data_IF_706078312168
#
_entry.id   IF_706078312168
#
_cell.length_a   1.000
_cell.length_b   1.000
_cell.length_c   1.000
_cell.angle_alpha   90.00
_cell.angle_beta   90.00
_cell.angle_gamma   90.00
#
_symmetry.space_group_name_H-M   'P 1'
#
loop_
_entity.id
_entity.type
_entity.pdbx_description
1 polymer ?
#
# COMPACT_ATOMS: atom_id res chain seq x y z
N UNK A 1 -0.18 -5.88 4.46
CA UNK A 1 1.07 -5.34 4.93
C UNK A 1 1.36 -4.31 4.36
N UNK A 2 1.99 -3.25 5.63
CA UNK A 2 2.08 -1.80 4.88
C UNK A 2 2.71 -1.96 3.57
N UNK A 3 2.07 -1.23 2.53
CA UNK A 3 2.46 -0.84 1.25
C UNK A 3 3.49 0.75 0.97
N UNK A 4 4.31 0.87 -0.19
CA UNK A 4 5.16 2.08 -0.39
C UNK A 4 3.90 3.32 -0.30
N UNK A 5 4.13 4.22 0.17
CA UNK A 5 4.03 5.53 0.30
C UNK A 5 2.58 5.36 1.56
N UNK A 6 2.50 4.36 2.66
CA UNK A 6 2.12 4.55 3.71
C UNK A 6 2.79 5.75 4.53
N UNK A 7 1.95 6.46 5.34
CA UNK A 7 2.41 7.59 6.25
C UNK A 7 3.25 8.27 5.44
N UNK A 8 2.94 8.88 4.13
CA UNK A 8 3.65 9.61 3.40
C UNK A 8 3.65 11.30 4.35
N UNK A 9 2.24 11.81 4.81
CA UNK A 9 2.24 12.82 5.69
C UNK A 9 3.17 13.02 6.41
N UNK A 10 3.28 12.24 7.44
CA UNK A 10 4.28 11.98 8.74
C UNK A 10 5.63 11.82 8.01
N UNK A 11 6.09 11.30 6.98
CA UNK A 11 6.99 11.08 6.47
C UNK A 11 7.62 12.34 6.17
N UNK A 12 7.25 13.15 5.37
CA UNK A 12 7.32 14.18 4.78
C UNK A 12 7.69 15.66 6.11
N UNK A 13 6.51 15.53 7.11
CA UNK A 13 6.54 16.58 7.82
C UNK A 13 8.19 16.15 8.90
N UNK A 14 8.47 14.33 9.02
CA UNK A 14 9.59 14.56 9.89
C UNK A 14 10.79 15.17 9.19
N UNK A 15 10.92 14.23 7.91
CA UNK A 15 12.24 15.04 7.08
C UNK A 15 12.19 16.41 7.22
N UNK A 16 11.02 17.42 6.94
CA UNK A 16 11.23 18.54 6.47
C UNK A 16 11.90 19.30 7.74
N UNK A 17 11.57 18.64 9.19
CA UNK A 17 12.20 18.98 10.80
C UNK A 17 12.93 18.93 10.67
N UNK A 18 13.49 17.75 10.52
CA UNK A 18 15.54 17.27 10.84
C UNK A 18 15.82 18.06 9.46
N UNK A 19 15.49 18.46 8.32
CA UNK A 19 16.55 19.25 7.86
C UNK A 19 16.80 20.69 8.26
N UNK A 20 15.71 21.47 8.66
CA UNK A 20 15.27 22.50 9.69
C UNK A 20 16.13 22.62 10.70
N UNK A 21 15.91 21.19 11.06
CA UNK A 21 16.98 21.48 12.83
C UNK A 21 17.88 20.74 13.15
N UNK A 22 18.31 19.76 12.43
CA UNK A 22 19.93 19.30 12.58
C UNK A 22 20.24 19.18 10.89
N UNK A 23 20.11 19.71 9.92
CA UNK A 23 20.80 20.11 8.87
C UNK A 23 20.89 18.83 7.30
N UNK A 24 20.06 17.65 8.33
CA UNK A 24 20.40 16.71 8.07
C UNK A 24 19.13 15.70 8.04
N UNK A 25 18.89 14.41 7.55
CA UNK A 25 17.90 13.39 7.07
C UNK A 25 18.24 12.04 7.57
N UNK A 26 17.48 11.52 9.32
CA UNK A 26 17.96 10.26 9.34
C UNK A 26 17.07 9.40 8.94
N UNK A 27 17.09 7.84 9.07
CA UNK A 27 15.93 7.21 8.60
C UNK A 27 15.06 6.77 9.05
N UNK A 28 14.06 7.54 9.66
CA UNK A 28 13.28 7.17 10.62
C UNK A 28 11.92 6.14 9.74
N UNK A 29 11.85 5.49 8.96
CA UNK A 29 11.07 4.68 8.44
C UNK A 29 12.10 3.92 7.49
N UNK A 30 11.36 2.18 7.76
CA UNK A 30 11.74 1.30 7.09
C UNK A 30 11.37 1.19 5.49
N UNK A 31 12.94 0.75 4.63
CA UNK A 31 11.64 0.71 3.00
C UNK A 31 10.46 -0.02 3.40
N UNK A 32 9.72 0.45 2.07
CA UNK A 32 8.67 -0.28 2.03
C UNK A 32 8.41 -1.02 0.58
N UNK A 33 8.12 -2.40 0.62
CA UNK A 33 7.85 -3.17 -0.62
C UNK A 33 6.86 -2.13 -1.49
N UNK A 34 7.44 -2.44 -2.76
CA UNK A 34 6.77 -2.04 -3.59
C UNK A 34 5.57 -3.54 -4.03
N UNK A 35 4.62 -3.06 -4.72
CA UNK A 35 4.14 -4.15 -5.62
C UNK A 35 4.30 -5.17 -6.70
N UNK A 36 5.43 -4.34 -7.55
CA UNK A 36 5.68 -5.18 -8.31
C UNK A 36 6.89 -6.18 -7.85
N UNK A 37 7.99 -5.86 -6.69
CA UNK A 37 8.64 -6.23 -5.95
C UNK A 37 8.07 -7.52 -5.35
N UNK A 38 6.87 -7.34 -4.71
CA UNK A 38 5.88 -8.48 -4.29
C UNK A 38 5.51 -9.82 -4.93
N UNK A 39 5.17 -8.97 -6.10
CA UNK A 39 4.86 -9.75 -7.46
C UNK A 39 6.34 -10.87 -8.30
N UNK A 40 6.95 -10.39 -7.99
CA UNK A 40 8.79 -10.91 -8.46
C UNK A 40 8.88 -11.96 -7.04
N UNK A 41 8.96 -11.85 -6.10
CA UNK A 41 9.11 -12.54 -4.92
C UNK A 41 8.38 -13.78 -4.82
N UNK A 42 6.92 -13.61 -4.94
CA UNK A 42 5.55 -14.68 -4.91
C UNK A 42 5.90 -15.44 -6.25
N UNK A 43 6.22 -14.87 -7.69
CA UNK A 43 6.87 -15.72 -8.53
C UNK A 43 7.72 -16.08 -8.21
N UNK A 44 8.99 -15.73 -8.12
CA UNK A 44 10.34 -16.80 -7.40
C UNK A 44 10.30 -18.13 -6.58
N UNK A 45 9.11 -17.68 -5.39
CA UNK A 45 8.54 -18.52 -4.31
C UNK A 45 7.87 -19.92 -5.23
N UNK A 46 7.63 -19.87 -6.10
CA UNK A 46 6.95 -20.94 -7.32
C UNK A 46 5.76 -21.01 -6.85
N UNK A 47 4.88 -19.44 -6.58
CA UNK A 47 3.27 -19.68 -6.77
C UNK A 47 3.39 -19.01 -7.65
N UNK A 48 1.99 -19.56 -8.10
CA UNK A 48 1.56 -18.74 -9.68
C UNK A 48 -0.23 -18.17 -9.11
N UNK A 49 -0.67 -17.91 -10.10
CA UNK A 49 -2.34 -17.20 -10.37
C UNK A 49 -2.17 -15.96 -9.09
N UNK A 50 -0.89 -15.29 -9.18
CA UNK A 50 -0.79 -14.00 -8.26
C UNK A 50 -1.64 -13.16 -8.37
N UNK A 51 -2.19 -12.66 -7.45
CA UNK A 51 -3.54 -11.46 -6.90
C UNK A 51 -3.01 -10.75 -6.36
N UNK A 52 -2.33 -9.42 -6.54
CA UNK A 52 -2.47 -8.32 -5.93
C UNK A 52 -3.41 -7.28 -6.04
N UNK A 53 -3.36 -6.45 -4.60
CA UNK A 53 -4.63 -5.58 -4.17
C UNK A 53 -3.72 -4.72 -3.24
N UNK A 54 -3.72 -3.23 -3.37
CA UNK A 54 -3.60 -2.23 -2.68
C UNK A 54 -5.19 -1.26 -2.36
N UNK A 55 -5.29 -1.70 -1.18
CA UNK A 55 -6.16 -0.90 -0.40
C UNK A 55 -5.85 0.42 0.11
N UNK A 56 -6.39 1.99 0.26
CA UNK A 56 -6.22 2.91 1.11
C UNK A 56 -6.95 3.44 1.64
N UNK A 57 -6.92 3.99 3.31
CA UNK A 57 -7.25 4.08 4.50
C UNK A 57 -6.62 5.48 4.69
N UNK A 58 -7.56 6.31 4.87
CA UNK A 58 -6.96 8.01 5.83
C UNK A 58 -7.87 7.62 7.13
N UNK A 59 -7.06 8.06 7.82
CA UNK A 59 -7.62 7.84 9.25
C UNK A 59 -7.09 9.16 9.77
N UNK A 60 -7.77 9.83 11.07
CA UNK A 60 -7.65 10.78 11.12
C UNK A 60 -7.50 11.29 12.66
N UNK A 61 -6.58 11.75 13.31
CA UNK A 61 -5.77 11.75 14.28
C UNK A 61 -5.71 13.20 14.80
N UNK A 62 -5.81 13.55 16.12
CA UNK A 62 -6.19 14.81 16.55
C UNK A 62 -4.47 15.71 16.83
N UNK A 63 -3.71 14.97 16.48
CA UNK A 63 -2.08 15.06 16.69
C UNK A 63 -1.02 14.35 16.51
N UNK A 64 -0.28 15.02 16.07
CA UNK A 64 1.15 13.79 15.75
C UNK A 64 1.40 12.63 17.12
N UNK A 65 1.18 13.13 18.26
CA UNK A 65 2.06 12.35 19.41
C UNK A 65 0.94 11.46 19.80
N UNK A 66 -0.20 11.45 19.39
CA UNK A 66 -1.69 10.32 19.47
C UNK A 66 -0.81 9.14 17.99
N UNK A 67 -0.86 9.97 17.18
CA UNK A 67 -0.15 9.20 15.89
C UNK A 67 1.22 8.07 16.09
N UNK A 68 2.03 8.78 16.58
CA UNK A 68 3.25 8.06 16.97
C UNK A 68 3.15 7.03 18.19
N UNK A 69 2.11 7.48 19.42
CA UNK A 69 1.83 6.54 20.41
C UNK A 69 1.03 4.96 19.66
N UNK A 70 0.32 5.28 19.27
CA UNK A 70 -0.87 4.38 18.46
C UNK A 70 0.17 3.23 17.16
N UNK A 71 1.10 3.96 16.49
CA UNK A 71 2.10 3.32 15.53
C UNK A 71 3.27 2.15 16.68
N UNK A 72 3.73 3.14 17.76
CA UNK A 72 4.37 2.61 18.63
C UNK A 72 3.57 1.01 19.25
N UNK A 73 2.25 1.22 19.57
CA UNK A 73 1.45 0.10 19.93
C UNK A 73 1.17 -0.75 19.11
N UNK A 74 0.74 -0.52 17.86
CA UNK A 74 0.75 -1.54 16.40
C UNK A 74 2.60 -2.00 16.00
N UNK A 75 3.21 -1.86 16.78
CA UNK A 75 4.44 -2.62 16.28
C UNK A 75 4.89 -1.79 14.92
N UNK A 76 4.54 -0.81 14.54
CA UNK A 76 4.90 -0.22 13.36
C UNK A 76 6.50 0.46 13.40
N UNK A 77 7.26 -0.15 14.45
CA UNK A 77 8.50 0.75 14.73
C UNK A 77 9.61 0.24 13.74
N UNK A 78 9.84 1.56 13.33
CA UNK A 78 11.45 1.04 12.01
C UNK A 78 12.39 0.21 12.32
N UNK A 79 12.69 -0.97 11.16
CA UNK A 79 13.90 -1.71 11.22
C UNK A 79 14.85 -1.66 10.68
N UNK A 80 15.61 -0.40 10.33
CA UNK A 80 16.63 -0.11 9.93
C UNK A 80 17.87 -0.26 11.10
N UNK A 81 18.97 -0.96 10.61
CA UNK A 81 20.11 -1.00 11.43
C UNK A 81 20.86 0.40 11.83
N UNK A 82 20.54 1.04 10.65
CA UNK A 82 21.67 2.52 11.27
C UNK A 82 20.49 3.64 11.19
N UNK A 83 19.24 3.45 12.06
CA UNK A 83 18.14 3.95 12.58
C UNK A 83 18.49 4.76 13.96
N UNK A 84 18.05 6.59 13.77
CA UNK A 84 18.96 6.54 15.24
C UNK A 84 17.41 5.86 15.85
N UNK A 85 18.22 5.75 17.54
CA UNK A 85 17.50 4.92 18.32
C UNK A 85 16.52 6.11 19.32
N UNK A 86 16.75 7.58 18.82
CA UNK A 86 15.55 8.18 19.11
C UNK A 86 15.08 9.23 18.42
N UNK A 87 13.74 9.57 18.69
CA UNK A 87 13.54 10.83 18.14
C UNK A 87 13.68 12.19 19.07
N UNK A 88 14.71 12.80 18.41
CA UNK A 88 14.77 14.16 19.03
C UNK A 88 13.56 15.21 19.21
N UNK A 89 13.18 15.03 21.08
CA UNK A 89 12.15 16.31 21.27
C UNK A 89 11.49 17.89 20.34
N UNK A 90 13.10 18.30 19.79
CA UNK A 90 12.85 19.41 18.94
C UNK A 90 12.42 19.57 17.48
N UNK A 91 12.97 17.98 17.02
CA UNK A 91 12.42 17.39 15.40
C UNK A 91 11.13 17.15 15.96
N UNK A 92 10.72 16.58 16.80
CA UNK A 92 9.04 16.12 16.62
C UNK A 92 8.43 17.58 16.90
N UNK A 93 8.40 18.33 18.12
CA UNK A 93 7.67 19.69 17.97
C UNK A 93 7.83 20.39 16.35
N UNK A 94 8.97 20.39 15.91
CA UNK A 94 8.86 21.12 14.84
C UNK A 94 8.52 20.13 13.70
N UNK A 95 8.10 18.98 13.59
CA UNK A 95 7.03 18.35 13.09
C UNK A 95 5.84 18.25 12.86
N UNK A 96 5.52 18.26 13.94
CA UNK A 96 3.95 18.65 14.74
C UNK A 96 3.55 19.92 14.49
N UNK A 97 3.98 20.87 14.01
CA UNK A 97 3.96 22.28 13.48
C UNK A 97 3.45 22.21 12.09
N UNK A 98 4.90 21.86 11.37
CA UNK A 98 4.87 21.47 9.80
C UNK A 98 3.49 20.72 9.49
N UNK A 99 3.56 19.53 10.01
CA UNK A 99 2.23 18.60 10.05
C UNK A 99 0.61 18.99 9.98
N UNK A 100 0.86 20.06 10.94
CA UNK A 100 -0.52 20.67 11.20
C UNK A 100 -0.44 21.88 10.02
N UNK A 101 0.77 22.44 9.89
CA UNK A 101 0.45 23.60 8.37
C UNK A 101 0.13 23.04 7.21
N UNK A 102 0.68 21.78 7.14
CA UNK A 102 0.85 21.57 5.62
C UNK A 102 -0.71 20.35 5.04
N UNK A 103 -0.97 19.70 6.23
CA UNK A 103 -2.05 18.44 5.83
C UNK A 103 -3.50 18.68 6.89
N UNK A 104 -3.12 19.83 8.30
CA UNK A 104 -4.71 19.65 9.23
C UNK A 104 -6.05 19.82 8.27
N UNK A 105 -6.78 19.57 8.26
CA UNK A 105 -8.21 19.45 8.11
C UNK A 105 -9.27 19.27 9.50
N UNK A 106 -10.47 20.26 8.81
CA UNK A 106 -11.24 19.98 10.00
C UNK A 106 -11.39 18.66 10.17
N UNK A 107 -12.02 18.47 11.66
CA UNK A 107 -12.71 17.18 11.72
C UNK A 107 -14.14 17.07 11.47
N UNK A 108 -14.63 16.17 11.10
CA UNK A 108 -16.16 15.64 10.34
C UNK A 108 -17.62 16.12 11.62
N UNK A 109 -16.84 15.89 12.33
CA UNK A 109 -17.81 15.91 13.88
C UNK A 109 -18.03 17.38 14.90
N UNK A 110 -16.94 18.07 13.92
CA UNK A 110 -16.59 19.48 15.03
C UNK A 110 -15.54 19.93 14.45
N UNK A 111 -16.35 21.71 13.44
CA UNK A 111 -15.78 22.44 12.37
C UNK A 111 -14.32 23.00 13.25
N UNK A 112 -14.62 23.09 14.44
CA UNK A 112 -13.55 24.26 15.16
C UNK A 112 -12.60 23.48 15.57
N UNK A 113 -12.49 22.02 15.43
CA UNK A 113 -11.16 20.73 16.18
C UNK A 113 -10.61 21.04 14.44
N UNK A 114 -9.66 21.02 14.27
CA UNK A 114 -8.39 20.06 13.01
C UNK A 114 -7.83 18.97 13.60
N UNK A 115 -7.50 18.01 12.60
CA UNK A 115 -7.28 16.79 12.92
C UNK A 115 -6.02 16.43 11.89
N UNK A 116 -5.44 15.57 11.63
CA UNK A 116 -3.87 15.54 11.23
C UNK A 116 -4.49 14.28 10.58
N UNK A 117 -4.61 14.09 8.79
CA UNK A 117 -4.82 12.57 8.09
C UNK A 117 -3.53 11.82 7.67
N UNK A 118 -3.85 10.60 8.40
CA UNK A 118 -2.88 9.56 7.99
C UNK A 118 -3.23 8.86 7.46
N UNK A 119 -2.53 8.47 6.01
CA UNK A 119 -2.80 7.44 4.91
C UNK A 119 -2.02 6.22 5.45
N UNK A 120 -2.80 4.79 5.20
CA UNK A 120 -2.26 3.98 5.56
C UNK A 120 -2.89 2.94 3.91
N UNK A 121 -1.31 2.44 3.40
CA UNK A 121 -1.71 1.88 1.98
C UNK A 121 -1.57 0.27 2.62
N UNK A 122 -2.39 -0.13 2.27
CA UNK A 122 -2.57 -1.95 2.38
C UNK A 122 -2.32 -2.61 1.22
N UNK A 123 -1.37 -3.49 0.99
CA UNK A 123 -0.88 -4.17 0.29
C UNK A 123 -1.66 -5.89 0.60
N UNK A 124 -2.46 -6.42 0.00
CA UNK A 124 -3.20 -7.66 -0.15
C UNK A 124 -2.46 -8.11 -1.33
N UNK A 125 -2.31 -9.45 -0.84
CA UNK A 125 -1.80 -10.29 -2.04
C UNK A 125 -2.26 -11.86 -2.06
N UNK A 126 -2.42 -12.56 -2.82
CA UNK A 126 -2.82 -14.07 -2.63
C UNK A 126 -1.93 -14.85 -3.64
N UNK A 127 -1.54 -15.75 -3.83
CA UNK A 127 -0.51 -16.67 -4.29
C UNK A 127 -1.08 -18.14 -4.33
N UNK A 128 -0.97 -19.07 -5.27
CA UNK A 128 -1.78 -20.23 -5.05
C UNK A 128 -0.37 -20.94 -5.73
N UNK A 129 -0.50 -22.40 -4.93
CA UNK A 129 0.92 -23.32 -5.08
C UNK A 129 0.38 -23.94 -6.43
N UNK A 130 0.99 -24.40 -7.56
CA UNK A 130 0.66 -24.92 -9.14
C UNK A 130 0.34 -26.37 -8.67
N UNK A 131 -1.05 -26.65 -8.94
CA UNK A 131 -1.44 -28.11 -8.75
C UNK A 131 -1.64 -28.48 -10.44
N UNK A 132 -2.06 -29.88 -10.62
CA UNK A 132 -1.93 -30.21 -11.98
C UNK A 132 -3.74 -30.25 -12.29
N UNK A 133 -4.56 -30.11 -11.41
CA UNK A 133 -6.04 -29.76 -11.33
C UNK A 133 -5.77 -28.23 -11.59
N UNK A 134 -5.48 -27.22 -11.81
CA UNK A 134 -5.19 -26.39 -12.78
C UNK A 134 -5.65 -26.09 -13.98
N UNK A 135 -6.38 -25.25 -14.46
CA UNK A 135 -6.87 -25.43 -16.34
C UNK A 135 -5.70 -25.01 -16.68
N UNK A 136 -4.77 -25.36 -17.55
CA UNK A 136 -3.79 -25.16 -18.68
C UNK A 136 -4.49 -24.32 -19.56
N UNK A 137 -3.96 -22.91 -20.01
CA UNK A 137 -4.07 -22.51 -21.62
C UNK A 137 -3.99 -23.61 -22.50
N UNK A 138 -5.26 -23.49 -23.27
CA UNK A 138 -5.56 -24.55 -24.68
C UNK A 138 -4.12 -24.23 -25.65
N UNK A 139 -3.50 -24.77 -26.19
CA UNK A 139 -2.57 -24.78 -27.69
C UNK A 139 -2.97 -23.86 -28.28
N UNK A 140 -2.16 -23.45 -28.90
CA UNK A 140 -1.94 -22.05 -29.92
C UNK A 140 -2.86 -22.45 -30.78
N UNK A 141 -3.76 -22.25 -31.56
CA UNK A 141 -4.56 -22.21 -32.74
C UNK A 141 -5.54 -23.28 -32.47
N UNK A 142 -6.42 -23.62 -31.32
CA UNK A 142 -7.41 -24.48 -30.87
C UNK A 142 -8.95 -23.93 -31.06
N UNK A 143 -8.52 -22.20 -31.35
CA UNK A 143 -10.32 -22.04 -32.00
C UNK A 143 -10.80 -22.37 -32.78
N UNK A 144 -11.57 -22.67 -32.39
CA UNK A 144 -12.72 -23.44 -32.96
C UNK A 144 -13.72 -22.40 -34.35
N UNK A 145 -13.80 -21.20 -33.63
CA UNK A 145 -14.77 -20.12 -34.57
C UNK A 145 -13.89 -19.10 -34.50
N UNK A 146 -14.33 -18.11 -35.60
CA UNK A 146 -13.68 -17.05 -36.17
C UNK A 146 -14.42 -15.61 -34.93
N UNK A 147 -13.98 -14.77 -34.90
CA UNK A 147 -14.35 -13.55 -33.64
C UNK A 147 -15.12 -12.98 -35.04
N UNK A 148 -15.15 -13.14 -36.16
CA UNK A 148 -16.24 -12.05 -37.28
C UNK A 148 -17.40 -12.81 -36.89
N UNK A 149 -17.69 -14.28 -36.18
CA UNK A 149 -19.18 -14.88 -36.09
C UNK A 149 -19.84 -14.59 -34.88
N UNK A 150 -19.30 -13.29 -34.45
CA UNK A 150 -20.08 -13.21 -33.06
C UNK A 150 -21.38 -12.71 -33.05
N UNK A 151 -21.83 -11.76 -34.20
CA UNK A 151 -22.90 -12.11 -34.52
C UNK A 151 -24.28 -12.80 -34.60
N UNK A 152 -23.69 -14.56 -34.39
CA UNK A 152 -24.20 -16.04 -34.54
C UNK A 152 -24.03 -16.47 -33.15
N UNK A 153 -23.68 -16.29 -31.93
CA UNK A 153 -23.32 -16.49 -30.75
C UNK A 153 -24.25 -17.39 -30.52
N UNK A 154 -25.69 -16.58 -30.50
CA UNK A 154 -26.54 -17.99 -30.14
C UNK A 154 -26.56 -19.30 -30.88
N UNK A 155 -26.23 -19.00 -32.53
CA UNK A 155 -26.04 -20.30 -33.05
C UNK A 155 -25.09 -21.53 -32.91
N UNK A 156 -23.93 -20.51 -32.85
CA UNK A 156 -22.41 -21.35 -32.20
C UNK A 156 -22.16 -22.02 -30.83
N UNK A 157 -23.39 -21.30 -29.78
CA UNK A 157 -23.66 -21.77 -28.34
C UNK A 157 -24.13 -23.09 -28.53
N UNK A 158 -25.48 -23.46 -29.77
CA UNK A 158 -26.29 -24.60 -29.18
C UNK A 158 -25.41 -25.33 -30.54
N UNK A 159 -24.41 -25.21 -31.17
CA UNK A 159 -23.77 -26.22 -31.92
C UNK A 159 -22.59 -26.74 -31.21
N UNK A 160 -22.36 -25.96 -30.06
CA UNK A 160 -21.01 -26.62 -29.31
C UNK A 160 -21.73 -27.40 -28.18
N UNK A 161 -22.93 -26.91 -27.72
CA UNK A 161 -23.86 -28.11 -26.40
C UNK A 161 -24.42 -29.37 -27.49
N UNK A 162 -24.69 -29.14 -27.87
CA UNK A 162 -25.16 -30.57 -28.93
C UNK A 162 -24.14 -31.24 -29.23
N UNK A 163 -22.94 -31.23 -29.24
CA UNK A 163 -22.00 -32.03 -29.26
C UNK A 163 -21.40 -33.10 -27.62
#
# INVERSE_FOLDING_TARGET
MPAMDTLYELRVSLQLAELERLGGISSHISPFVDSVDMANLLQCAGFNLITLDIDEIVIHYPDIFALMNDLRFMGESNATVHRPLRLNRDVLFAASAIYNEKFSVPREDEENERCIPATYRLLYFIGWKPDPSQSKPLPRGSAQYSLKDLHRIDELIKLHFEK
#
